data_IF_295985888419
#
_entry.id   IF_295985888419
#
_cell.length_a   1.000
_cell.length_b   1.000
_cell.length_c   1.000
_cell.angle_alpha   90.00
_cell.angle_beta   90.00
_cell.angle_gamma   90.00
#
_symmetry.space_group_name_H-M   'P 1'
#
loop_
_entity.id
_entity.type
_entity.pdbx_description
1 polymer ?
#
# COMPACT_ATOMS: atom_id res chain seq x y z
N UNK A 1 47.31 -16.35 -39.83
CA UNK A 1 46.21 -15.37 -40.08
C UNK A 1 45.01 -16.39 -39.35
N UNK A 2 44.88 -17.30 -38.53
CA UNK A 2 43.40 -18.14 -38.02
C UNK A 2 43.94 -17.36 -36.39
N UNK A 3 44.33 -16.70 -35.84
CA UNK A 3 44.94 -16.41 -34.54
C UNK A 3 44.48 -15.61 -34.65
N UNK A 4 44.26 -14.37 -35.36
CA UNK A 4 43.80 -12.61 -35.38
C UNK A 4 41.83 -13.28 -35.65
N UNK A 5 41.89 -14.06 -35.86
CA UNK A 5 40.27 -14.03 -35.93
C UNK A 5 39.29 -14.77 -35.27
N UNK A 6 40.36 -15.52 -33.75
CA UNK A 6 39.41 -15.99 -32.79
C UNK A 6 39.37 -14.75 -31.50
N UNK A 7 40.63 -14.20 -31.78
CA UNK A 7 40.77 -13.22 -30.24
C UNK A 7 39.27 -11.92 -31.05
N UNK A 8 39.45 -11.58 -32.41
CA UNK A 8 38.30 -10.88 -32.92
C UNK A 8 37.00 -11.05 -32.44
N UNK A 9 36.66 -12.40 -32.41
CA UNK A 9 35.10 -13.45 -31.83
C UNK A 9 35.66 -13.09 -30.09
N UNK A 10 36.05 -13.32 -29.59
CA UNK A 10 36.23 -13.36 -28.23
C UNK A 10 36.06 -11.85 -27.57
N UNK A 11 36.71 -10.78 -28.08
CA UNK A 11 36.32 -9.28 -27.70
C UNK A 11 34.76 -9.40 -28.24
N UNK A 12 34.25 -9.51 -29.12
CA UNK A 12 32.69 -9.15 -29.58
C UNK A 12 32.22 -10.23 -28.76
N UNK A 13 31.98 -11.37 -28.22
CA UNK A 13 31.38 -11.78 -27.07
C UNK A 13 31.58 -11.33 -25.58
N UNK A 14 32.78 -10.49 -25.27
CA UNK A 14 32.64 -9.73 -24.18
C UNK A 14 32.32 -8.59 -24.13
N UNK A 15 31.96 -7.65 -24.93
CA UNK A 15 30.67 -6.83 -25.21
C UNK A 15 28.99 -6.71 -25.06
N UNK A 16 29.10 -8.14 -25.11
CA UNK A 16 27.28 -8.30 -24.78
C UNK A 16 27.52 -8.63 -23.81
N UNK A 17 27.83 -9.00 -23.05
CA UNK A 17 27.78 -8.98 -21.06
C UNK A 17 27.69 -7.68 -20.26
N UNK A 18 28.36 -6.57 -20.86
CA UNK A 18 28.11 -5.15 -20.25
C UNK A 18 26.97 -4.21 -20.25
N UNK A 19 26.11 -5.09 -20.86
CA UNK A 19 24.84 -4.61 -21.30
C UNK A 19 23.54 -4.71 -20.11
N UNK A 20 23.70 -5.32 -18.98
CA UNK A 20 22.61 -6.19 -18.38
C UNK A 20 22.94 -5.49 -16.91
N UNK A 21 22.73 -4.44 -16.68
CA UNK A 21 22.39 -3.55 -15.05
C UNK A 21 22.13 -1.92 -16.18
N UNK A 22 20.88 -1.98 -16.75
CA UNK A 22 19.70 -0.90 -16.19
C UNK A 22 18.99 -1.42 -15.20
N UNK A 23 19.54 -0.67 -13.62
CA UNK A 23 18.75 0.37 -13.22
C UNK A 23 17.64 0.73 -13.56
N UNK A 24 16.25 0.36 -13.94
CA UNK A 24 14.98 1.17 -14.86
C UNK A 24 14.75 2.03 -13.80
N UNK A 25 15.83 3.38 -13.70
CA UNK A 25 15.68 4.46 -12.55
C UNK A 25 14.51 5.40 -13.56
N UNK A 26 12.91 5.16 -13.82
CA UNK A 26 12.60 5.70 -15.02
C UNK A 26 11.54 6.28 -13.65
N UNK A 27 11.46 7.91 -13.54
CA UNK A 27 10.85 8.08 -12.11
C UNK A 27 9.64 7.39 -12.13
N UNK A 28 8.83 7.41 -11.33
CA UNK A 28 7.51 6.70 -11.17
C UNK A 28 5.88 8.25 -11.37
N UNK A 29 5.47 8.33 -12.13
CA UNK A 29 4.70 9.46 -12.49
C UNK A 29 3.82 9.87 -11.01
N UNK A 30 4.28 11.21 -11.11
CA UNK A 30 3.32 11.71 -9.95
C UNK A 30 2.37 12.10 -10.55
N UNK A 31 1.32 11.41 -9.74
CA UNK A 31 -0.35 11.90 -10.13
C UNK A 31 -1.12 12.69 -9.28
N UNK A 32 -2.22 13.70 -9.69
CA UNK A 32 -2.81 14.45 -9.11
C UNK A 32 -3.09 14.02 -7.32
N UNK A 33 -3.67 13.11 -7.51
CA UNK A 33 -3.86 12.37 -6.28
C UNK A 33 -4.18 10.89 -5.94
N UNK A 34 -3.59 10.77 -4.87
CA UNK A 34 -3.49 9.37 -4.26
C UNK A 34 -4.33 9.51 -2.81
N UNK A 35 -5.37 8.02 -2.85
CA UNK A 35 -6.03 7.81 -1.58
C UNK A 35 -5.41 6.66 -1.57
N UNK A 36 -5.21 6.69 0.15
CA UNK A 36 -4.75 5.22 0.54
C UNK A 36 -5.68 5.02 1.61
N UNK A 37 -6.28 3.90 1.54
CA UNK A 37 -7.21 3.25 2.68
C UNK A 37 -6.59 2.06 3.32
N UNK A 38 -6.20 2.72 4.49
CA UNK A 38 -5.69 1.73 5.85
C UNK A 38 -6.76 0.86 6.28
N UNK A 39 -6.67 -0.22 6.05
CA UNK A 39 -7.58 -1.42 6.68
C UNK A 39 -6.69 -2.44 7.47
N UNK A 40 -7.39 -2.24 8.80
CA UNK A 40 -7.05 -3.31 10.25
C UNK A 40 -7.63 -3.72 10.68
N UNK A 41 -7.99 -5.32 9.76
CA UNK A 41 -9.25 -6.03 10.12
C UNK A 41 -8.55 -7.43 10.66
N UNK A 42 -7.57 -7.57 11.46
CA UNK A 42 -6.96 -8.99 12.06
C UNK A 42 -7.74 -8.37 13.41
N UNK A 43 -9.69 -8.79 13.34
CA UNK A 43 -10.26 -8.84 14.41
C UNK A 43 -11.52 -9.10 14.01
N UNK A 44 -12.60 -9.17 15.28
CA UNK A 44 -13.93 -9.81 14.99
C UNK A 44 -14.76 -9.80 13.74
N UNK A 45 -14.62 -8.12 12.85
CA UNK A 45 -15.31 -7.18 12.05
C UNK A 45 -14.48 -7.44 10.77
N UNK A 46 -13.36 -8.58 10.73
CA UNK A 46 -12.48 -8.93 9.49
C UNK A 46 -13.56 -8.77 8.42
N UNK A 47 -14.84 -9.12 8.22
CA UNK A 47 -15.11 -9.95 6.85
C UNK A 47 -15.58 -8.44 6.68
N UNK A 48 -16.29 -7.59 7.38
CA UNK A 48 -16.94 -6.52 7.42
C UNK A 48 -16.35 -5.42 6.78
N UNK A 49 -15.16 -5.70 7.27
CA UNK A 49 -14.01 -4.78 7.03
C UNK A 49 -13.60 -4.88 5.18
N UNK A 50 -13.33 -6.40 5.04
CA UNK A 50 -12.69 -6.86 3.69
C UNK A 50 -14.04 -6.48 2.14
N UNK A 51 -15.33 -6.44 3.15
CA UNK A 51 -16.09 -6.38 2.46
C UNK A 51 -15.94 -4.58 1.66
N UNK A 52 -15.73 -4.11 2.32
CA UNK A 52 -15.25 -2.54 1.94
C UNK A 52 -14.20 -2.56 0.42
N UNK A 53 -13.16 -3.36 0.55
CA UNK A 53 -12.68 -3.76 -0.99
C UNK A 53 -13.53 -3.76 -1.66
N UNK A 54 -14.32 -4.89 -1.43
CA UNK A 54 -15.24 -4.92 -3.31
C UNK A 54 -16.06 -3.78 -3.17
N UNK A 55 -16.39 -2.91 -2.10
CA UNK A 55 -17.37 -1.72 -2.48
C UNK A 55 -16.90 -0.73 -3.12
N UNK A 56 -15.60 -0.56 -2.85
CA UNK A 56 -14.69 0.39 -3.14
C UNK A 56 -14.23 -0.18 -4.93
N UNK A 57 -13.71 -1.42 -4.92
CA UNK A 57 -13.29 -1.97 -6.61
C UNK A 57 -15.42 -1.73 -7.70
N UNK A 58 -15.75 -1.81 -7.08
CA UNK A 58 -17.53 -1.62 -7.55
C UNK A 58 -17.50 -0.26 -7.77
N UNK A 59 -17.01 0.77 -6.97
CA UNK A 59 -17.16 1.96 -7.05
C UNK A 59 -15.85 2.79 -8.09
N UNK A 60 -15.11 2.37 -8.11
CA UNK A 60 -13.68 3.33 -8.83
C UNK A 60 -13.94 3.44 -10.12
N UNK A 61 -14.86 2.88 -11.10
CA UNK A 61 -15.29 3.33 -12.64
C UNK A 61 -16.25 4.45 -11.81
N UNK A 62 -16.92 4.86 -11.13
CA UNK A 62 -17.89 6.32 -11.31
C UNK A 62 -16.71 6.92 -10.75
N UNK A 63 -15.81 6.62 -10.42
CA UNK A 63 -14.59 8.37 -9.93
C UNK A 63 -14.41 8.92 -11.14
N UNK A 64 -15.00 10.13 -11.14
CA UNK A 64 -14.50 11.42 -11.99
C UNK A 64 -13.11 11.95 -12.31
N UNK A 65 -12.06 12.02 -11.72
CA UNK A 65 -10.85 12.51 -11.45
C UNK A 65 -9.96 11.66 -11.88
N UNK A 66 -8.78 11.49 -12.18
CA UNK A 66 -7.74 10.52 -12.50
C UNK A 66 -6.82 10.60 -11.23
N UNK A 67 -6.42 9.33 -11.15
CA UNK A 67 -5.38 9.43 -9.74
C UNK A 67 -4.98 7.69 -8.81
N UNK A 68 -4.75 7.52 -8.33
CA UNK A 68 -4.34 6.39 -7.97
C UNK A 68 -4.48 5.65 -6.32
N UNK A 69 -5.81 5.01 -6.37
CA UNK A 69 -6.42 4.51 -5.37
C UNK A 69 -5.46 3.28 -4.47
N UNK A 70 -5.02 3.53 -3.58
CA UNK A 70 -3.81 2.60 -3.06
C UNK A 70 -4.85 1.54 -1.48
N UNK A 71 -4.59 0.45 -1.14
CA UNK A 71 -5.44 -0.03 -0.29
C UNK A 71 -4.36 -0.91 0.60
N UNK A 72 -4.22 -0.79 2.13
CA UNK A 72 -3.36 -1.60 3.10
C UNK A 72 -4.55 -2.10 3.67
N UNK A 73 -4.20 -3.74 3.21
CA UNK A 73 -5.36 -4.44 4.29
C UNK A 73 -4.41 -5.71 5.00
N UNK A 74 -4.62 -5.56 6.21
CA UNK A 74 -4.16 -6.59 6.94
C UNK A 74 -5.20 -7.33 7.93
N UNK A 75 -5.67 -8.45 7.85
CA UNK A 75 -6.48 -9.31 8.17
C UNK A 75 -6.25 -10.46 8.57
N UNK A 76 -4.75 -10.40 9.17
CA UNK A 76 -4.53 -11.60 10.09
C UNK A 76 -4.44 -12.93 9.25
N UNK A 77 -4.62 -13.68 9.96
CA UNK A 77 -4.71 -15.11 8.98
C UNK A 77 -6.36 -15.53 9.24
N UNK A 78 -7.17 -14.62 9.18
CA UNK A 78 -8.63 -15.01 9.52
C UNK A 78 -9.44 -14.45 7.83
N UNK A 79 -8.81 -14.01 6.93
CA UNK A 79 -9.48 -13.51 5.77
C UNK A 79 -8.61 -13.34 4.43
N UNK A 80 -9.28 -13.80 3.28
CA UNK A 80 -8.94 -13.42 2.29
C UNK A 80 -8.24 -13.88 1.54
N UNK A 81 -8.24 -13.20 0.31
CA UNK A 81 -6.63 -13.74 -1.10
C UNK A 81 -5.83 -13.48 -0.56
N UNK A 82 -5.06 -12.80 0.50
CA UNK A 82 -3.86 -12.47 1.20
C UNK A 82 -3.60 -12.59 2.73
N UNK A 83 -2.80 -13.62 2.72
CA UNK A 83 -2.13 -14.30 4.24
C UNK A 83 -1.64 -13.74 4.95
N UNK A 84 -0.97 -12.32 4.27
CA UNK A 84 0.22 -11.34 5.19
C UNK A 84 -0.72 -9.94 4.57
N UNK A 85 -0.16 -9.11 5.70
CA UNK A 85 -0.50 -7.69 5.28
C UNK A 85 -0.06 -7.25 4.01
N UNK A 86 -0.70 -6.59 3.29
CA UNK A 86 -1.12 -6.42 1.61
C UNK A 86 -0.98 -5.10 1.40
N UNK A 87 0.00 -4.07 0.59
CA UNK A 87 -0.44 -2.89 -0.22
C UNK A 87 -0.49 -3.36 -2.01
N UNK A 88 -1.88 -2.73 -2.24
CA UNK A 88 -2.19 -2.82 -3.76
C UNK A 88 -2.92 -1.39 -4.12
N UNK A 89 -2.56 -1.56 -5.67
CA UNK A 89 -3.49 -0.22 -5.78
C UNK A 89 -4.19 -0.02 -7.46
N UNK A 90 -4.77 0.58 -7.68
CA UNK A 90 -5.95 1.18 -8.75
C UNK A 90 -5.22 2.35 -9.28
N UNK A 91 -5.26 2.26 -10.47
CA UNK A 91 -5.32 3.41 -11.06
C UNK A 91 -6.27 3.91 -11.67
N UNK A 92 -7.00 4.64 -11.81
CA UNK A 92 -8.19 5.68 -12.46
C UNK A 92 -8.12 6.81 -12.99
N UNK A 93 -9.01 6.48 -14.52
CA UNK A 93 -7.84 7.77 -15.24
C UNK A 93 -9.55 8.80 -15.19
N UNK A 94 -10.46 8.78 -14.15
CA UNK A 94 -11.72 9.83 -14.10
C UNK A 94 -12.67 9.71 -15.48
N UNK A 95 -12.76 8.65 -15.87
CA UNK A 95 -13.31 8.32 -17.52
C UNK A 95 -14.12 6.95 -17.26
N UNK A 96 -14.20 6.49 -16.03
CA UNK A 96 -14.21 5.35 -16.23
C UNK A 96 -13.54 3.75 -16.13
N UNK A 97 -12.67 4.27 -16.67
CA UNK A 97 -11.55 2.94 -16.75
C UNK A 97 -10.39 2.68 -15.34
N UNK A 98 -10.30 1.84 -14.94
CA UNK A 98 -9.81 1.53 -14.01
C UNK A 98 -9.11 0.33 -14.32
N UNK A 99 -7.78 0.57 -14.01
CA UNK A 99 -6.29 -0.89 -13.87
C UNK A 99 -6.68 -2.22 -13.35
N UNK A 100 -6.16 -2.76 -13.38
CA UNK A 100 -6.13 -4.07 -12.59
C UNK A 100 -5.58 -3.90 -11.06
N UNK A 101 -5.69 -4.94 -10.34
CA UNK A 101 -5.52 -4.53 -9.36
C UNK A 101 -4.08 -4.83 -8.83
N UNK A 102 -2.93 -4.17 -8.75
CA UNK A 102 -1.33 -4.54 -8.28
C UNK A 102 -1.13 -4.72 -7.31
N UNK A 103 -0.45 -5.87 -7.02
CA UNK A 103 0.35 -5.76 -5.39
C UNK A 103 1.46 -4.84 -5.69
N UNK A 104 1.99 -4.04 -4.89
CA UNK A 104 2.87 -3.17 -4.48
C UNK A 104 3.89 -4.02 -3.28
N UNK A 105 3.14 -4.11 -2.58
CA UNK A 105 4.29 -4.99 -1.53
C UNK A 105 3.72 -5.56 -0.76
N UNK A 106 4.16 -6.73 0.10
CA UNK A 106 3.81 -7.70 1.09
C UNK A 106 5.00 -6.98 1.98
N UNK A 107 4.26 -6.95 3.79
CA UNK A 107 4.96 -7.46 4.58
C UNK A 107 4.94 -8.66 5.57
N UNK A 108 5.69 -8.98 6.62
CA UNK A 108 5.60 -9.72 7.54
C UNK A 108 4.28 -9.65 8.62
N UNK A 109 3.80 -10.73 8.64
CA UNK A 109 3.42 -10.50 10.55
C UNK A 109 3.63 -9.08 11.31
N UNK A 110 2.97 -8.09 11.63
CA UNK A 110 3.25 -6.97 12.12
C UNK A 110 1.88 -6.13 12.66
N UNK A 111 2.16 -5.55 13.75
CA UNK A 111 1.46 -5.13 14.69
C UNK A 111 0.83 -3.25 13.46
N UNK A 112 -0.45 -3.76 13.18
CA UNK A 112 -0.86 -2.34 11.85
C UNK A 112 -1.39 -1.43 12.64
N UNK A 113 -1.50 -1.32 14.07
CA UNK A 113 -1.42 -0.35 15.03
C UNK A 113 -0.92 0.46 15.49
N UNK A 114 0.78 -0.15 14.99
CA UNK A 114 1.92 0.42 15.75
C UNK A 114 2.37 1.75 15.08
N UNK A 115 2.70 2.67 16.00
CA UNK A 115 3.34 4.00 15.11
C UNK A 115 4.36 3.74 14.02
N UNK A 116 5.22 2.62 14.14
CA UNK A 116 6.08 2.45 13.33
C UNK A 116 5.74 1.77 11.90
N UNK A 117 4.83 1.03 12.27
CA UNK A 117 4.21 0.34 10.92
C UNK A 117 3.28 1.38 10.34
N UNK A 118 2.57 1.98 10.79
CA UNK A 118 1.88 3.39 10.33
C UNK A 118 2.55 4.31 9.34
N UNK A 119 3.64 4.77 9.85
CA UNK A 119 4.31 5.40 9.24
C UNK A 119 5.38 5.07 8.02
N UNK A 120 5.63 3.45 8.22
CA UNK A 120 6.38 2.62 6.64
C UNK A 120 5.88 2.22 5.98
N UNK A 121 4.25 2.51 6.38
CA UNK A 121 2.99 2.13 5.46
C UNK A 121 2.95 3.48 4.41
N UNK A 122 2.91 4.12 5.38
CA UNK A 122 2.59 5.94 4.37
C UNK A 122 4.06 6.10 3.76
N UNK A 123 5.10 5.89 3.89
CA UNK A 123 6.25 5.86 3.59
C UNK A 123 6.40 5.21 1.87
N UNK A 124 5.75 3.78 1.84
CA UNK A 124 5.87 3.39 1.08
C UNK A 124 4.56 3.42 0.16
N UNK A 125 3.72 4.51 0.73
CA UNK A 125 2.63 4.80 -0.47
C UNK A 125 3.31 6.01 -1.09
N UNK A 126 4.03 6.97 -0.21
CA UNK A 126 4.67 7.93 -0.95
C UNK A 126 6.03 7.47 -2.28
N UNK A 127 6.31 6.63 -1.49
CA UNK A 127 7.21 5.87 -2.95
C UNK A 127 7.12 5.42 -3.84
N UNK A 128 5.89 4.86 -3.44
CA UNK A 128 5.53 3.99 -4.80
C UNK A 128 4.21 4.54 -4.95
N UNK A 129 3.17 5.45 -4.92
CA UNK A 129 2.22 5.88 -5.19
C UNK A 129 2.30 7.76 -5.31
N UNK A 130 3.35 8.19 -5.81
CA UNK A 130 3.59 9.72 -5.45
C UNK A 130 2.75 10.69 -6.75
N UNK A 131 2.15 11.48 -5.41
CA UNK A 131 1.16 12.33 -5.88
C UNK A 131 0.96 14.11 -5.15
N UNK A 132 0.53 14.83 -5.61
CA UNK A 132 0.32 16.45 -5.48
C UNK A 132 0.06 15.89 -3.95
N UNK A 133 -1.44 15.22 -4.04
CA UNK A 133 -2.28 15.29 -2.59
C UNK A 133 -2.50 13.83 -2.22
N UNK A 134 -2.61 13.64 -0.97
CA UNK A 134 -3.13 12.60 -0.19
C UNK A 134 -4.16 12.77 0.44
N UNK A 135 -4.93 11.33 0.27
CA UNK A 135 -5.84 11.50 1.31
C UNK A 135 -6.30 9.99 2.16
N UNK A 136 -6.03 10.11 3.33
CA UNK A 136 -6.36 8.76 4.34
C UNK A 136 -7.82 8.16 5.03
N UNK A 137 -8.05 6.91 4.38
CA UNK A 137 -9.21 6.80 4.82
C UNK A 137 -8.54 5.50 6.07
N UNK A 138 -9.13 6.03 7.31
CA UNK A 138 -8.83 4.62 8.38
C UNK A 138 -10.04 3.65 8.50
N UNK A 139 -9.75 2.30 8.72
CA UNK A 139 -10.73 1.53 8.48
C UNK A 139 -9.91 -0.13 9.41
N UNK A 140 -10.99 0.13 11.07
CA UNK A 140 -10.86 -0.69 11.77
C UNK A 140 -12.12 -0.32 12.86
N UNK A 141 -11.89 -0.90 14.04
CA UNK A 141 -12.63 -0.81 15.39
C UNK A 141 -12.20 0.54 15.66
N UNK A 142 -12.70 1.18 16.52
CA UNK A 142 -12.84 2.82 17.52
C UNK A 142 -13.34 2.68 18.73
N UNK A 143 -12.62 3.62 19.51
CA UNK A 143 -14.11 3.80 20.81
C UNK A 143 -14.43 4.21 20.70
N UNK A 144 -15.15 5.20 20.06
CA UNK A 144 -15.85 6.10 19.59
C UNK A 144 -15.55 7.48 20.30
N UNK A 145 -16.25 8.15 19.66
CA UNK A 145 -16.23 9.95 20.09
C UNK A 145 -16.23 10.53 21.60
N UNK A 146 -16.86 9.90 22.60
CA UNK A 146 -16.90 9.67 23.92
C UNK A 146 -16.96 8.08 24.22
N UNK A 147 -15.74 7.97 25.17
CA UNK A 147 -15.79 7.29 26.62
C UNK A 147 -16.51 7.10 27.32
N UNK A 148 -17.55 5.98 27.53
CA UNK A 148 -18.37 5.86 28.53
C UNK A 148 -17.55 6.04 30.17
N UNK A 149 -16.25 6.10 30.33
CA UNK A 149 -15.87 6.55 30.72
C UNK A 149 -14.54 7.74 30.59
N UNK A 150 -14.67 8.62 31.05
CA UNK A 150 -13.65 10.04 30.69
C UNK A 150 -11.86 9.75 31.00
N UNK A 151 -11.39 8.41 31.89
CA UNK A 151 -10.47 7.99 32.58
C UNK A 151 -9.61 7.56 31.57
N UNK A 152 -10.62 6.47 30.38
CA UNK A 152 -10.05 5.96 29.61
C UNK A 152 -9.43 6.89 27.99
N UNK A 153 -8.35 5.98 27.85
CA UNK A 153 -7.80 7.12 26.17
C UNK A 153 -8.52 6.66 24.91
N UNK A 154 -8.75 7.30 24.22
CA UNK A 154 -9.88 7.00 22.83
C UNK A 154 -8.57 6.46 21.89
N UNK A 155 -9.12 5.34 21.49
CA UNK A 155 -8.44 4.46 20.29
C UNK A 155 -9.12 4.29 19.33
N UNK A 156 -7.85 4.29 18.31
CA UNK A 156 -8.00 3.46 16.70
C UNK A 156 -7.71 2.18 16.58
N UNK A 157 -8.34 1.00 15.83
CA UNK A 157 -8.14 0.00 15.34
C UNK A 157 -8.00 -1.19 16.35
N UNK A 158 -7.73 -2.05 15.85
CA UNK A 158 -7.68 -3.47 16.91
C UNK A 158 -6.64 -4.66 15.88
N UNK A 159 -5.94 -4.69 16.24
CA UNK A 159 -5.34 -5.99 15.32
C UNK A 159 -4.41 -6.78 16.47
N UNK A 160 -5.29 -7.64 16.14
CA UNK A 160 -4.92 -9.19 17.67
C UNK A 160 -5.10 -8.48 18.90
N UNK A 161 -6.11 -7.96 19.19
CA UNK A 161 -6.26 -6.78 20.49
C UNK A 161 -5.55 -5.57 20.71
N UNK A 162 -4.27 -5.49 19.85
CA UNK A 162 -3.87 -4.59 19.93
C UNK A 162 -4.40 -3.13 19.69
N UNK A 163 -4.40 -1.64 20.28
CA UNK A 163 -5.11 -0.55 19.58
C UNK A 163 -4.08 0.78 19.60
N UNK A 164 -4.24 1.57 18.94
CA UNK A 164 -3.21 3.06 19.07
C UNK A 164 -4.31 3.75 19.46
N UNK A 165 -3.77 4.52 20.50
CA UNK A 165 -4.16 6.19 21.29
C UNK A 165 -4.29 6.86 20.35
N UNK A 166 -5.02 8.14 20.08
CA UNK A 166 -5.58 8.92 19.15
C UNK A 166 -3.92 10.19 19.07
N UNK A 167 -3.72 10.44 20.30
CA UNK A 167 -2.48 11.29 20.39
C UNK A 167 -1.24 10.55 19.81
N UNK A 168 -1.06 9.15 19.90
CA UNK A 168 -0.07 8.21 19.20
C UNK A 168 -0.21 8.27 17.33
N UNK A 169 -1.24 8.13 17.28
CA UNK A 169 -2.18 8.35 15.62
C UNK A 169 -1.75 9.54 15.23
N UNK A 170 -2.01 10.56 15.56
CA UNK A 170 -1.61 12.20 15.30
C UNK A 170 -0.23 12.16 15.55
N UNK A 171 0.75 11.77 16.20
CA UNK A 171 1.99 11.57 15.91
C UNK A 171 2.83 10.78 14.74
N UNK A 172 2.07 9.67 14.19
CA UNK A 172 1.97 8.85 13.32
C UNK A 172 1.52 9.78 11.63
N UNK A 173 0.82 10.66 12.00
CA UNK A 173 0.27 11.32 10.89
C UNK A 173 1.08 12.68 10.41
N UNK A 174 2.12 13.48 11.38
CA UNK A 174 2.85 14.65 11.17
C UNK A 174 3.81 14.21 11.00
#
# INVERSE_FOLDING_TARGET
MKKIKILSLLFVCLSIFLSACGDDDTPVPVTVKTVLMYLVGDNDISNDIYNNIASVERGLSEVTSPGTFVIYWDGGSRKGEFPVPTLFKYEVDGKGSVSKREVIKTYSSQNSVSNEVIINVLKDVEAYCPAEKYSLILGSHATGWLPADYSKSRSFGDDNGAKIHIPDLSKALE
#
